data_IF_064990062624
#
_entry.id   IF_064990062624
#
_cell.length_a   1.000
_cell.length_b   1.000
_cell.length_c   1.000
_cell.angle_alpha   90.00
_cell.angle_beta   90.00
_cell.angle_gamma   90.00
#
_symmetry.space_group_name_H-M   'P 1'
#
loop_
_entity.id
_entity.type
_entity.pdbx_description
1 polymer ?
#
# COMPACT_ATOMS: atom_id res chain seq x y z
N UNK A 1 -23.34 0.24 20.25
CA UNK A 1 -22.77 -0.59 18.79
C UNK A 1 -22.00 -0.80 18.54
N UNK A 2 -21.56 -2.29 18.05
CA UNK A 2 -19.64 -3.08 17.78
C UNK A 2 -19.68 -3.34 15.97
N UNK A 3 -20.27 -3.13 15.21
CA UNK A 3 -20.45 -3.13 14.00
C UNK A 3 -20.14 -2.04 13.21
N UNK A 4 -19.29 -1.99 12.42
CA UNK A 4 -18.59 -1.57 11.22
C UNK A 4 -19.20 -2.18 10.22
N UNK A 5 -19.87 -1.32 9.08
CA UNK A 5 -20.41 -1.71 7.68
C UNK A 5 -20.15 -0.97 6.69
N UNK A 6 -19.43 -1.97 5.76
CA UNK A 6 -19.09 -1.02 4.77
C UNK A 6 -19.87 -1.22 3.48
N UNK A 7 -20.32 0.06 3.21
CA UNK A 7 -21.47 -0.40 1.58
C UNK A 7 -20.56 0.07 0.57
N UNK A 8 -20.15 -1.11 0.39
CA UNK A 8 -19.13 -0.72 -1.44
C UNK A 8 -19.68 -1.03 -2.58
N UNK A 9 -20.86 -1.18 -2.76
CA UNK A 9 -21.50 -1.65 -4.19
C UNK A 9 -20.51 -1.30 -5.41
N UNK A 10 -19.49 -0.65 -5.82
CA UNK A 10 -18.62 -0.27 -6.52
C UNK A 10 -16.97 -0.24 -6.40
N UNK A 11 -17.26 -1.08 -5.11
CA UNK A 11 -15.77 -1.37 -4.64
C UNK A 11 -15.01 0.25 -3.97
N UNK A 12 -13.67 -0.34 -2.91
CA UNK A 12 -13.22 0.94 -2.22
C UNK A 12 -11.97 0.31 -2.48
N UNK A 13 -11.23 1.69 -2.34
CA UNK A 13 -9.62 0.97 -2.37
C UNK A 13 -9.18 1.54 -1.29
N UNK A 14 -7.94 1.43 -1.09
CA UNK A 14 -6.73 1.34 0.67
C UNK A 14 -6.83 2.49 0.93
N UNK A 15 -6.70 3.80 0.89
CA UNK A 15 -6.51 4.93 0.83
C UNK A 15 -7.77 5.39 1.34
N UNK A 16 -9.33 5.28 0.57
CA UNK A 16 -10.55 5.61 1.24
C UNK A 16 -11.23 4.69 2.36
N UNK A 17 -10.62 3.34 2.30
CA UNK A 17 -10.61 2.51 3.55
C UNK A 17 -9.52 2.88 5.09
N UNK A 18 -8.53 3.37 4.63
CA UNK A 18 -7.44 4.23 5.47
C UNK A 18 -8.56 5.70 6.41
N UNK A 19 -8.91 6.32 5.40
CA UNK A 19 -9.46 7.64 5.50
C UNK A 19 -10.85 7.49 6.17
N UNK A 20 -11.58 6.52 5.80
CA UNK A 20 -12.74 6.28 6.98
C UNK A 20 -12.56 5.62 8.04
N UNK A 21 -11.46 5.25 8.35
CA UNK A 21 -11.23 4.15 10.04
C UNK A 21 -10.58 5.78 10.42
N UNK A 22 -9.65 6.75 9.81
CA UNK A 22 -9.25 7.57 10.55
C UNK A 22 -10.32 8.76 10.61
N UNK A 23 -11.10 8.66 10.00
CA UNK A 23 -12.12 9.81 10.44
C UNK A 23 -13.82 9.33 11.56
N UNK A 24 -13.75 7.65 11.55
CA UNK A 24 -13.91 7.34 12.94
C UNK A 24 -13.57 7.90 13.91
N UNK A 25 -12.01 9.19 14.16
CA UNK A 25 -11.65 9.21 15.61
C UNK A 25 -10.25 8.42 15.70
N UNK A 26 -9.96 7.85 14.89
CA UNK A 26 -8.65 6.74 15.00
C UNK A 26 -7.21 8.20 14.91
N UNK A 27 -6.75 8.68 15.89
CA UNK A 27 -5.38 9.60 15.81
C UNK A 27 -4.34 9.02 13.92
N UNK A 28 -3.75 9.44 13.12
CA UNK A 28 -2.70 9.37 12.40
C UNK A 28 -1.61 8.14 13.32
N UNK A 29 -1.10 8.79 14.30
CA UNK A 29 -0.09 8.20 14.93
C UNK A 29 -0.07 7.15 15.20
N UNK A 30 -1.50 6.47 15.70
CA UNK A 30 -1.74 5.21 15.86
C UNK A 30 -1.10 4.08 14.55
N UNK A 31 -2.23 4.30 13.42
CA UNK A 31 -1.54 3.63 12.03
C UNK A 31 -0.37 4.25 11.77
N UNK A 32 0.34 5.43 11.85
CA UNK A 32 1.90 5.20 11.71
C UNK A 32 2.84 4.49 11.99
N UNK A 33 2.18 4.50 13.90
CA UNK A 33 3.54 3.34 14.39
C UNK A 33 3.04 1.94 14.45
N UNK A 34 1.89 1.46 13.72
CA UNK A 34 1.80 0.17 13.91
C UNK A 34 2.23 -0.28 12.05
N UNK A 35 2.10 0.74 11.62
CA UNK A 35 2.55 0.30 9.95
C UNK A 35 4.54 0.76 10.06
N UNK A 36 4.95 1.21 10.97
CA UNK A 36 6.85 1.46 11.48
C UNK A 36 6.88 0.10 11.81
N UNK A 37 6.55 -0.75 12.20
CA UNK A 37 6.42 -2.16 12.49
C UNK A 37 6.89 -3.08 11.67
N UNK A 38 6.49 -2.68 10.33
CA UNK A 38 7.25 -3.44 8.54
C UNK A 38 8.35 -3.21 8.85
N UNK A 39 8.97 -2.68 8.74
CA UNK A 39 10.63 -2.14 9.00
C UNK A 39 10.66 -1.20 7.43
N UNK A 40 9.51 -1.34 7.08
CA UNK A 40 9.89 -0.22 6.03
C UNK A 40 10.23 1.60 5.75
N UNK A 41 11.68 1.72 4.93
CA UNK A 41 11.78 3.06 4.93
C UNK A 41 11.11 3.85 3.91
N UNK A 42 11.27 5.09 4.11
CA UNK A 42 10.97 6.10 2.95
C UNK A 42 9.58 6.32 2.28
N UNK A 43 8.64 6.44 3.46
CA UNK A 43 7.27 6.59 2.99
C UNK A 43 6.77 7.79 4.26
N UNK A 44 5.92 8.19 4.26
CA UNK A 44 4.98 9.66 4.59
C UNK A 44 3.90 9.07 4.31
N UNK A 45 2.82 9.10 5.60
CA UNK A 45 1.50 9.06 5.47
C UNK A 45 0.87 10.89 5.93
N UNK A 46 0.29 11.19 4.64
CA UNK A 46 -0.19 12.48 4.78
C UNK A 46 -1.41 12.14 5.05
N UNK A 47 -2.15 12.99 6.05
CA UNK A 47 -3.76 12.66 6.20
C UNK A 47 -4.41 14.54 5.50
N UNK A 48 -5.41 14.93 5.03
CA UNK A 48 -6.06 15.82 4.57
C UNK A 48 -7.28 15.96 4.67
N UNK A 49 -7.87 16.52 5.00
CA UNK A 49 -9.22 17.33 5.36
C UNK A 49 -9.39 17.52 3.61
N UNK A 50 -10.66 16.89 2.91
CA UNK A 50 -11.42 17.46 1.52
C UNK A 50 -13.04 17.33 1.69
N UNK A 51 -13.55 17.94 0.57
CA UNK A 51 -14.89 18.18 0.32
C UNK A 51 -14.77 17.73 -1.32
N UNK A 52 -15.69 16.34 -1.22
CA UNK A 52 -15.84 15.75 -2.55
C UNK A 52 -17.48 15.45 -1.99
N UNK A 53 -17.94 16.50 -3.60
CA UNK A 53 -19.46 16.53 -3.88
C UNK A 53 -20.03 16.84 -2.76
N UNK A 54 -20.00 18.15 -2.03
CA UNK A 54 -19.93 18.19 -0.58
C UNK A 54 -19.90 18.26 0.45
N UNK A 55 -19.86 16.35 0.48
CA UNK A 55 -19.44 16.08 1.83
C UNK A 55 -17.65 15.94 2.32
N UNK A 56 -17.51 16.91 3.35
CA UNK A 56 -16.30 16.69 4.35
C UNK A 56 -16.02 14.98 4.55
N UNK A 57 -14.82 15.01 4.09
CA UNK A 57 -13.85 13.43 4.87
C UNK A 57 -12.65 13.70 4.80
N UNK A 58 -12.31 13.17 5.13
CA UNK A 58 -10.25 12.67 5.42
C UNK A 58 -10.00 12.25 4.03
N UNK A 59 -8.90 12.21 3.51
CA UNK A 59 -8.24 11.75 2.37
C UNK A 59 -6.65 11.21 3.01
N UNK A 60 -6.56 10.20 2.65
CA UNK A 60 -4.85 9.91 3.37
C UNK A 60 -4.18 9.29 2.07
N UNK A 61 -2.79 10.14 2.09
CA UNK A 61 -2.12 9.81 0.71
C UNK A 61 -0.86 8.96 1.31
N UNK A 62 -0.05 8.18 0.83
CA UNK A 62 1.13 7.89 0.84
C UNK A 62 2.01 8.21 -0.06
N UNK A 63 2.72 9.16 0.30
CA UNK A 63 3.98 9.62 -0.20
C UNK A 63 4.93 9.10 0.04
N UNK A 64 6.15 8.51 -1.41
CA UNK A 64 7.54 7.33 -1.10
C UNK A 64 8.21 8.73 -1.34
N UNK A 65 9.62 8.87 -0.41
CA UNK A 65 10.67 9.21 -0.46
C UNK A 65 11.60 9.03 -1.78
N UNK A 66 11.76 9.88 -3.05
CA UNK A 66 12.06 9.82 -4.19
C UNK A 66 13.71 9.70 -3.52
N UNK A 67 14.09 8.40 -3.26
CA UNK A 67 16.22 8.03 -3.67
C UNK A 67 16.35 8.39 -5.25
N UNK A 68 16.43 9.90 -5.33
CA UNK A 68 17.21 9.95 -6.57
C UNK A 68 18.97 9.35 -6.47
N UNK A 69 19.16 8.15 -7.00
CA UNK A 69 19.76 7.56 -7.60
C UNK A 69 20.73 7.94 -8.67
N UNK A 70 20.59 8.78 -9.21
CA UNK A 70 21.75 9.28 -9.78
C UNK A 70 22.12 10.93 -9.96
N UNK A 71 23.38 10.95 -10.53
CA UNK A 71 24.22 12.03 -10.58
C UNK A 71 23.79 13.50 -11.32
N UNK A 72 23.53 14.23 -11.12
CA UNK A 72 24.18 15.34 -11.83
C UNK A 72 24.62 15.11 -13.02
N UNK A 73 24.06 14.97 -14.22
CA UNK A 73 24.82 15.64 -15.66
C UNK A 73 24.13 16.83 -16.32
N UNK A 74 24.80 17.55 -16.70
CA UNK A 74 24.34 18.67 -17.49
C UNK A 74 24.30 18.12 -18.80
N UNK A 75 23.17 18.52 -19.39
CA UNK A 75 23.09 18.61 -20.45
C UNK A 75 21.50 17.74 -21.38
N UNK A 76 20.91 18.21 -21.80
CA UNK A 76 19.74 17.93 -23.14
C UNK A 76 19.87 16.49 -23.53
N UNK A 77 19.13 15.74 -23.12
CA UNK A 77 18.33 14.69 -23.95
C UNK A 77 17.17 13.70 -23.00
N UNK A 78 15.85 13.27 -23.75
CA UNK A 78 14.88 13.44 -23.24
C UNK A 78 14.17 12.60 -22.49
N UNK A 79 13.33 12.81 -21.53
CA UNK A 79 13.03 11.95 -20.12
C UNK A 79 12.54 10.98 -20.50
N UNK A 80 13.11 9.71 -20.52
CA UNK A 80 12.67 7.85 -20.24
C UNK A 80 12.69 8.24 -18.63
N UNK A 81 12.16 8.43 -17.98
CA UNK A 81 11.48 7.98 -15.87
C UNK A 81 12.01 6.73 -16.06
N UNK A 82 13.20 5.99 -16.09
CA UNK A 82 12.98 4.29 -15.92
C UNK A 82 12.62 4.38 -14.05
N UNK A 83 11.80 4.09 -13.56
CA UNK A 83 11.86 3.99 -12.15
C UNK A 83 12.04 2.69 -12.06
N UNK A 84 13.17 2.50 -11.63
CA UNK A 84 13.55 1.26 -11.32
C UNK A 84 12.23 0.61 -9.78
N UNK A 85 11.48 0.30 -10.09
CA UNK A 85 9.81 -0.60 -9.31
C UNK A 85 10.61 -1.40 -8.77
N UNK A 86 11.27 -1.75 -7.25
CA UNK A 86 11.16 -2.93 -6.83
C UNK A 86 10.08 -3.77 -7.22
N UNK A 87 10.65 -4.96 -7.67
CA UNK A 87 9.62 -5.78 -8.01
C UNK A 87 9.86 -6.92 -6.62
N UNK A 88 8.78 -6.97 -6.03
CA UNK A 88 8.32 -7.71 -4.83
C UNK A 88 7.39 -8.90 -5.66
N UNK A 89 7.86 -10.45 -4.99
CA UNK A 89 7.32 -11.47 -5.50
C UNK A 89 6.35 -11.63 -4.20
N UNK A 90 5.73 -13.08 -4.10
CA UNK A 90 4.81 -13.10 -3.35
C UNK A 90 5.45 -13.53 -1.89
N UNK A 91 6.77 -14.15 -2.23
CA UNK A 91 7.81 -14.95 -1.00
C UNK A 91 8.42 -13.67 -0.27
N UNK A 92 8.54 -12.62 -1.15
CA UNK A 92 9.30 -11.54 -0.78
C UNK A 92 8.50 -11.29 -0.06
N UNK A 93 7.09 -10.61 0.25
CA UNK A 93 6.12 -10.14 0.58
C UNK A 93 5.47 -10.85 2.30
N UNK A 94 5.79 -12.08 1.76
CA UNK A 94 5.36 -12.71 2.85
C UNK A 94 6.53 -12.69 4.18
N UNK A 95 7.52 -12.69 3.77
CA UNK A 95 8.88 -12.58 4.36
C UNK A 95 8.95 -11.67 5.12
N UNK A 96 8.38 -9.90 4.46
CA UNK A 96 8.46 -8.78 4.92
C UNK A 96 7.58 -8.91 6.60
N UNK A 97 5.88 -9.21 6.01
CA UNK A 97 5.15 -9.51 6.90
C UNK A 97 5.55 -10.29 8.26
N UNK A 98 6.05 -11.32 8.26
CA UNK A 98 6.64 -12.38 8.93
C UNK A 98 7.52 -11.48 10.00
N UNK A 99 8.55 -10.86 9.20
CA UNK A 99 9.54 -10.52 10.13
C UNK A 99 8.90 -8.97 10.55
N UNK A 100 7.85 -8.43 10.39
CA UNK A 100 7.07 -7.50 10.94
C UNK A 100 7.18 -8.04 12.56
N UNK A 101 6.55 -6.68 13.08
CA UNK A 101 6.11 -6.70 14.04
C UNK A 101 4.66 -6.66 14.76
N UNK A 102 3.86 -6.07 13.73
CA UNK A 102 2.45 -5.85 13.69
C UNK A 102 2.10 -7.50 14.23
N UNK A 103 0.39 -7.20 14.35
CA UNK A 103 -0.43 -8.38 15.48
C UNK A 103 -0.36 -9.88 14.39
N UNK A 104 -0.65 -10.89 15.05
CA UNK A 104 -0.60 -12.13 14.23
C UNK A 104 -1.79 -12.17 13.52
N UNK A 105 -3.10 -11.79 14.16
CA UNK A 105 -4.07 -11.47 13.38
C UNK A 105 -3.29 -10.52 11.98
N UNK A 106 -3.24 -9.65 12.27
CA UNK A 106 -2.68 -8.16 11.25
C UNK A 106 -1.84 -9.61 9.89
N UNK A 107 -0.78 -9.94 10.38
CA UNK A 107 0.22 -11.05 9.26
C UNK A 107 -1.14 -12.03 8.46
N UNK A 108 -1.53 -12.56 9.44
CA UNK A 108 -2.58 -13.85 9.07
C UNK A 108 -3.41 -13.13 7.60
N UNK A 109 -4.45 -12.26 8.02
CA UNK A 109 -5.15 -11.35 7.15
C UNK A 109 -4.46 -10.76 6.23
N UNK A 110 -3.08 -9.79 5.95
CA UNK A 110 -2.03 -9.76 5.15
C UNK A 110 -2.11 -10.49 4.14
N UNK A 111 -1.14 -11.92 4.50
CA UNK A 111 -0.63 -12.62 3.61
C UNK A 111 -1.97 -13.80 3.10
N UNK A 112 -3.06 -13.45 3.82
CA UNK A 112 -4.22 -13.97 2.90
C UNK A 112 -4.86 -12.88 1.88
N UNK A 113 -4.72 -11.58 1.74
CA UNK A 113 -5.00 -10.53 1.12
C UNK A 113 -4.36 -11.00 -0.24
N UNK A 114 -2.88 -10.84 -0.16
CA UNK A 114 -2.07 -10.92 -0.95
C UNK A 114 -2.01 -12.22 -1.89
N UNK A 115 -2.21 -13.86 -1.07
CA UNK A 115 -2.13 -14.78 -1.44
C UNK A 115 -3.63 -14.48 -2.73
N UNK A 116 -4.42 -14.10 -2.26
CA UNK A 116 -5.74 -13.95 -3.10
C UNK A 116 -5.49 -13.05 -4.37
N UNK A 117 -4.55 -12.06 -4.69
CA UNK A 117 -3.92 -11.41 -5.20
C UNK A 117 -3.27 -11.72 -6.48
N UNK A 118 -2.29 -12.59 -5.60
CA UNK A 118 -1.31 -13.37 -6.31
C UNK A 118 -2.08 -15.02 -7.39
N UNK A 119 -3.23 -15.19 -6.54
CA UNK A 119 -4.02 -16.55 -7.29
C UNK A 119 -4.80 -16.09 -8.85
N UNK A 120 -5.13 -14.51 -8.01
CA UNK A 120 -6.04 -14.15 -9.24
C UNK A 120 -4.41 -13.40 -10.90
N UNK A 121 -3.56 -13.11 -10.46
CA UNK A 121 -2.44 -12.12 -10.88
C UNK A 121 -2.25 -13.98 -11.96
N UNK A 122 -1.75 -15.01 -11.19
CA UNK A 122 -1.24 -16.18 -12.05
C UNK A 122 -2.26 -16.44 -12.91
N UNK A 123 -3.49 -16.41 -12.58
CA UNK A 123 -4.72 -16.91 -13.31
C UNK A 123 -4.96 -16.24 -14.89
N UNK A 124 -4.53 -14.91 -14.83
CA UNK A 124 -4.91 -13.89 -15.98
C UNK A 124 -3.34 -14.30 -16.54
N UNK A 125 -2.03 -14.63 -16.30
CA UNK A 125 -0.64 -14.56 -16.60
C UNK A 125 -0.38 -16.06 -17.12
N UNK A 126 -0.92 -17.04 -16.63
CA UNK A 126 -1.13 -18.53 -17.03
C UNK A 126 0.21 -18.62 -16.44
N UNK A 127 0.55 -18.39 -14.96
CA UNK A 127 1.85 -18.51 -13.91
C UNK A 127 1.50 -19.54 -12.47
N UNK A 128 2.13 -19.69 -11.78
CA UNK A 128 1.81 -20.20 -10.50
C UNK A 128 1.81 -19.15 -9.71
N UNK A 129 1.19 -18.58 -8.49
CA UNK A 129 1.35 -17.69 -7.63
C UNK A 129 2.46 -17.58 -6.85
N UNK A 130 3.28 -18.46 -6.92
CA UNK A 130 4.86 -18.47 -6.76
C UNK A 130 5.73 -17.39 -7.53
N UNK A 131 5.17 -17.44 -8.81
CA UNK A 131 6.03 -17.02 -9.73
C UNK A 131 5.49 -15.33 -10.44
N UNK A 132 4.20 -14.83 -9.75
CA UNK A 132 3.53 -13.50 -9.67
C UNK A 132 4.36 -12.55 -9.16
N UNK A 133 5.03 -11.89 -10.23
CA UNK A 133 5.45 -10.26 -9.74
C UNK A 133 4.29 -9.15 -9.58
N UNK A 134 4.05 -8.40 -8.94
CA UNK A 134 3.30 -7.68 -8.64
C UNK A 134 3.56 -6.36 -8.85
N UNK A 135 2.85 -5.99 -10.28
CA UNK A 135 3.82 -5.37 -11.26
C UNK A 135 2.87 -4.05 -10.59
N UNK A 136 1.70 -3.96 -10.03
CA UNK A 136 0.53 -2.62 -9.51
C UNK A 136 0.56 -2.41 -7.94
N UNK A 137 0.87 -3.69 -7.43
CA UNK A 137 0.62 -3.56 -6.13
C UNK A 137 2.00 -3.68 -4.98
N UNK A 138 2.82 -4.47 -5.79
CA UNK A 138 4.50 -4.66 -5.11
C UNK A 138 5.36 -3.39 -4.87
N UNK A 139 4.91 -2.47 -5.31
CA UNK A 139 5.69 -1.50 -5.51
C UNK A 139 5.30 -0.59 -4.34
N UNK A 140 5.83 -0.84 -3.11
CA UNK A 140 6.70 -0.34 -2.25
C UNK A 140 7.88 0.40 -1.19
#
# INVERSE_FOLDING_TARGET
MKILYFDCFSGISGDMTLSALLDLGIGKDVLVDELKKLGLNGWEIVVTNVSKHGIGAKHVDVVLEEKSVWGKVTGLLPHHHSHSHVHRNMGDIARIIDASGISSGAKELAKRIFMRLALAEAKVHGSTPEEVHFHEVGAM
#
